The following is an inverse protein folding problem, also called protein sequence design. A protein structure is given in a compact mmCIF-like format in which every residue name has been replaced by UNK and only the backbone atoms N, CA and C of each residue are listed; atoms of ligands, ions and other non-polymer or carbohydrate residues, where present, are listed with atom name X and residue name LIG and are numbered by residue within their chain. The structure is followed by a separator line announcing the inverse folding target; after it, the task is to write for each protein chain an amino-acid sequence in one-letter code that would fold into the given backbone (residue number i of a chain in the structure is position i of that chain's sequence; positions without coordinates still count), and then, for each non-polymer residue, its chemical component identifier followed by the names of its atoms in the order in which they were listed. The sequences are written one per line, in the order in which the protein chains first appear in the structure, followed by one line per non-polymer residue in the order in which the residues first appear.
data_IF_403431551029
#
_entry.id   IF_403431551029
#
_cell.length_a   1.000
_cell.length_b   1.000
_cell.length_c   1.000
_cell.angle_alpha   90.00
_cell.angle_beta   90.00
_cell.angle_gamma   90.00
#
_symmetry.space_group_name_H-M   'P 1'
#
loop_
_entity.id
_entity.type
_entity.pdbx_description
1 polymer ?
#
# COMPACT_ATOMS: atom_id res chain seq x y z
N UNK A 1 -7.34 -10.73 -4.97
CA UNK A 1 -7.86 -11.28 -6.58
C UNK A 1 -8.45 -12.02 -6.56
N UNK A 2 -7.87 -13.70 -6.00
CA UNK A 2 -8.72 -14.62 -6.39
C UNK A 2 -9.86 -14.92 -5.52
N UNK A 3 -9.74 -14.10 -5.46
CA UNK A 3 -11.33 -14.33 -3.87
C UNK A 3 -12.04 -13.56 -4.76
N UNK A 4 -12.31 -12.39 -5.55
CA UNK A 4 -12.97 -11.79 -6.18
C UNK A 4 -13.14 -11.90 -7.54
N UNK A 5 -12.16 -12.52 -8.60
CA UNK A 5 -11.95 -12.25 -9.49
C UNK A 5 -11.85 -13.87 -10.49
N UNK A 6 -12.57 -14.15 -11.41
CA UNK A 6 -12.97 -15.47 -12.46
C UNK A 6 -11.90 -15.13 -13.54
N UNK A 7 -11.97 -16.22 -14.41
CA UNK A 7 -11.37 -16.17 -15.67
C UNK A 7 -12.12 -15.65 -16.14
N UNK A 8 -11.66 -14.19 -17.18
CA UNK A 8 -12.49 -13.93 -18.22
C UNK A 8 -12.96 -12.62 -17.76
N UNK A 9 -12.76 -12.40 -16.47
CA UNK A 9 -13.20 -10.85 -15.06
C UNK A 9 -12.40 -9.88 -15.80
N UNK A 10 -12.52 -8.69 -15.63
CA UNK A 10 -11.84 -7.30 -15.95
C UNK A 10 -11.91 -6.87 -14.45
N UNK A 11 -10.36 -6.78 -14.07
CA UNK A 11 -10.05 -5.65 -12.66
C UNK A 11 -9.62 -4.84 -13.31
N UNK A 12 -9.47 -3.38 -12.93
CA UNK A 12 -9.10 -2.27 -12.63
C UNK A 12 -7.61 -2.11 -11.75
N UNK A 13 -6.52 -1.70 -12.52
CA UNK A 13 -4.91 -2.37 -11.39
C UNK A 13 -4.35 -1.32 -11.98
N UNK A 14 -3.53 -0.64 -11.32
CA UNK A 14 -2.58 0.92 -11.79
C UNK A 14 -1.32 -0.37 -12.05
N UNK A 15 -0.41 0.28 -13.15
CA UNK A 15 0.71 -0.40 -13.57
C UNK A 15 2.12 -0.39 -12.53
N UNK A 16 1.88 -0.29 -11.64
CA UNK A 16 3.09 -0.32 -10.39
C UNK A 16 2.49 -1.25 -8.85
N UNK A 17 1.76 -1.70 -9.47
CA UNK A 17 1.58 -3.14 -8.36
C UNK A 17 2.34 -4.30 -8.55
N UNK A 18 2.46 -4.56 -7.15
CA UNK A 18 3.11 -5.71 -6.78
C UNK A 18 3.49 -6.73 -7.64
N UNK A 19 4.43 -7.71 -7.79
CA UNK A 19 4.57 -8.73 -8.33
C UNK A 19 3.27 -9.62 -8.74
N UNK A 20 3.25 -10.03 -7.31
CA UNK A 20 2.17 -11.09 -6.59
C UNK A 20 0.33 -10.49 -7.11
N UNK A 21 0.47 -9.47 -6.93
CA UNK A 21 -0.93 -9.13 -8.09
C UNK A 21 -0.59 -9.58 -9.92
N UNK A 22 0.23 -9.42 -10.44
CA UNK A 22 0.16 -9.91 -11.73
C UNK A 22 0.45 -11.31 -11.68
N UNK A 23 0.83 -11.87 -10.57
CA UNK A 23 0.98 -13.29 -10.23
C UNK A 23 -0.43 -14.05 -10.26
N UNK A 24 -1.43 -13.65 -9.37
CA UNK A 24 -2.96 -13.24 -8.81
C UNK A 24 -3.42 -13.53 -10.23
N UNK A 25 -3.37 -12.81 -11.18
CA UNK A 25 -4.31 -11.92 -12.55
C UNK A 25 -4.04 -13.62 -12.91
N UNK A 26 -2.38 -14.22 -13.43
CA UNK A 26 -2.29 -14.93 -13.90
C UNK A 26 -3.31 -16.73 -13.51
N UNK A 27 -3.02 -16.78 -12.03
CA UNK A 27 -3.59 -17.74 -11.56
C UNK A 27 -5.33 -17.90 -11.44
N UNK A 28 -5.63 -16.51 -11.43
CA UNK A 28 -7.06 -16.45 -12.15
C UNK A 28 -7.74 -16.37 -13.19
N UNK A 29 -7.03 -16.28 -14.38
CA UNK A 29 -7.22 -16.14 -15.49
C UNK A 29 -8.44 -14.31 -15.64
N UNK A 30 -8.12 -13.65 -14.75
CA UNK A 30 -8.32 -12.28 -15.21
C UNK A 30 -7.67 -11.65 -16.07
N UNK A 31 -8.29 -10.33 -16.45
CA UNK A 31 -7.69 -9.53 -17.69
C UNK A 31 -7.92 -8.23 -16.63
N UNK A 32 -6.36 -7.70 -16.72
CA UNK A 32 -5.71 -6.56 -16.33
C UNK A 32 -6.71 -5.03 -17.49
N UNK A 33 -7.17 -4.14 -16.30
CA UNK A 33 -7.04 -3.21 -17.03
C UNK A 33 -5.97 -1.66 -16.41
N UNK A 34 -5.35 -1.63 -16.75
CA UNK A 34 -4.13 -0.52 -16.55
C UNK A 34 -4.82 0.68 -16.55
N UNK A 35 -4.37 1.25 -15.15
CA UNK A 35 -4.46 3.17 -14.52
C UNK A 35 -2.83 2.79 -15.74
N UNK A 36 -2.50 4.35 -15.56
CA UNK A 36 -1.11 4.48 -16.08
C UNK A 36 -0.75 5.91 -15.45
N UNK A 37 -0.61 5.18 -14.21
CA UNK A 37 0.12 6.42 -12.67
C UNK A 37 1.37 7.66 -13.37
N UNK A 38 1.30 8.61 -12.61
CA UNK A 38 2.06 9.41 -13.18
C UNK A 38 3.27 9.24 -12.36
N UNK A 39 4.42 9.73 -12.63
CA UNK A 39 5.51 9.93 -11.92
C UNK A 39 6.03 11.11 -11.92
N UNK A 40 6.33 11.32 -10.39
CA UNK A 40 7.43 12.72 -10.43
C UNK A 40 8.55 12.73 -11.75
N UNK A 41 9.25 14.22 -12.20
CA UNK A 41 9.89 14.33 -13.39
C UNK A 41 11.48 14.37 -12.54
N UNK A 42 10.81 15.15 -11.10
CA UNK A 42 12.21 15.58 -10.65
C UNK A 42 12.67 13.98 -9.83
N UNK A 43 12.02 13.89 -8.68
CA UNK A 43 12.24 12.31 -8.06
C UNK A 43 12.46 11.03 -9.14
N UNK A 44 11.65 10.37 -9.98
CA UNK A 44 11.84 9.86 -10.86
C UNK A 44 10.74 8.57 -10.34
N UNK A 45 9.98 9.04 -8.86
CA UNK A 45 8.83 8.26 -8.06
C UNK A 45 7.96 7.92 -9.24
N UNK A 46 6.98 6.74 -8.85
CA UNK A 46 5.73 6.58 -9.43
C UNK A 46 5.07 7.12 -8.48
N UNK A 47 3.63 7.89 -8.80
CA UNK A 47 2.33 8.47 -8.11
C UNK A 47 1.77 7.77 -7.71
N UNK A 48 0.41 8.05 -6.85
CA UNK A 48 -0.60 7.60 -6.56
C UNK A 48 -1.76 7.57 -7.56
N UNK A 49 -2.49 6.77 -7.97
CA UNK A 49 -3.80 6.90 -9.07
C UNK A 49 -4.82 7.65 -8.20
N UNK A 50 -5.90 8.75 -9.53
CA UNK A 50 -6.71 9.71 -8.62
C UNK A 50 -7.93 9.20 -9.22
N UNK A 51 -9.12 9.65 -8.46
CA UNK A 51 -10.90 8.87 -8.04
C UNK A 51 -10.83 9.54 -9.56
N UNK A 52 -10.45 10.01 -10.41
CA UNK A 52 -11.41 10.39 -11.50
C UNK A 52 -10.61 9.37 -12.91
N UNK A 53 -9.07 9.15 -12.85
CA UNK A 53 -8.84 7.59 -13.67
C UNK A 53 -9.23 6.99 -13.15
N UNK A 54 -9.88 6.67 -12.10
CA UNK A 54 -11.00 5.28 -11.39
C UNK A 54 -12.33 5.28 -12.45
N UNK A 55 -12.82 6.40 -12.18
CA UNK A 55 -14.07 6.39 -12.57
C UNK A 55 -14.15 6.22 -14.40
N UNK A 56 -13.27 7.36 -14.54
CA UNK A 56 -13.09 6.90 -16.19
C UNK A 56 -12.56 5.30 -17.03
N UNK A 57 -12.10 4.66 -15.95
CA UNK A 57 -11.79 3.06 -16.36
C UNK A 57 -12.72 2.69 -15.86
N UNK A 58 -13.58 2.42 -15.23
CA UNK A 58 -14.75 2.10 -14.85
C UNK A 58 -15.85 1.89 -15.93
N UNK A 59 -16.24 3.15 -16.58
CA UNK A 59 -17.03 3.94 -17.28
C UNK A 59 -16.62 3.21 -18.75
N UNK A 60 -15.01 2.84 -18.93
CA UNK A 60 -14.62 2.51 -20.24
C UNK A 60 -14.72 0.87 -20.25
N UNK A 61 -14.69 0.04 -19.19
CA UNK A 61 -14.74 -0.83 -19.12
C UNK A 61 -15.98 -1.64 -18.25
N UNK A 62 -16.95 -1.59 -18.33
CA UNK A 62 -18.31 -1.87 -17.25
C UNK A 62 -18.23 -3.41 -17.28
N UNK A 63 -17.44 -4.25 -17.79
CA UNK A 63 -17.36 -5.79 -17.01
C UNK A 63 -16.46 -5.45 -16.19
N UNK A 64 -16.08 -4.57 -15.54
CA UNK A 64 -15.05 -4.68 -14.81
C UNK A 64 -15.78 -5.12 -13.37
N UNK A 65 -15.30 -6.20 -12.47
CA UNK A 65 -15.71 -6.45 -11.46
C UNK A 65 -14.86 -5.92 -9.61
N UNK A 66 -13.83 -5.18 -10.28
CA UNK A 66 -12.77 -4.67 -8.70
C UNK A 66 -12.22 -3.83 -9.56
N UNK A 67 -11.22 -2.91 -8.57
CA UNK A 67 -10.68 -2.32 -8.37
C UNK A 67 -9.85 -2.56 -7.17
N UNK A 68 -8.24 -2.85 -7.61
CA UNK A 68 -7.06 -2.60 -6.92
C UNK A 68 -5.74 -1.24 -6.73
N UNK A 69 -6.00 -1.21 -5.59
CA UNK A 69 -5.06 -0.06 -5.10
C UNK A 69 -4.12 0.02 -4.10
N UNK A 70 -2.79 0.66 -4.76
CA UNK A 70 -2.03 0.29 -3.94
C UNK A 70 -1.66 1.90 -3.08
N UNK A 71 -1.73 1.21 -1.69
CA UNK A 71 -2.03 2.34 -0.72
C UNK A 71 -1.50 1.96 0.78
N UNK A 72 -0.25 2.79 1.23
CA UNK A 72 0.33 3.67 0.52
C UNK A 72 1.47 2.72 -0.52
N UNK A 73 1.54 3.56 -1.78
CA UNK A 73 2.74 3.00 -2.13
C UNK A 73 4.49 2.99 -1.28
N UNK A 74 5.69 2.14 -2.33
CA UNK A 74 6.47 1.93 -1.19
C UNK A 74 7.15 3.54 -0.98
N UNK A 75 6.75 4.33 -1.44
CA UNK A 75 7.26 6.19 -1.02
C UNK A 75 6.69 7.13 -0.09
N UNK A 76 5.63 6.40 0.32
CA UNK A 76 4.50 6.51 1.03
C UNK A 76 3.37 7.41 0.50
N UNK A 77 3.29 7.42 -0.39
CA UNK A 77 2.08 8.59 -1.44
C UNK A 77 1.22 7.86 -1.14
N UNK A 78 0.10 8.42 -0.77
CA UNK A 78 -1.22 7.80 -0.57
C UNK A 78 -2.34 8.48 -1.62
N UNK A 79 -3.61 7.84 -2.81
CA UNK A 79 -3.76 7.83 -3.04
C UNK A 79 -5.38 8.30 -2.70
N UNK A 80 -6.62 9.43 -2.98
CA UNK A 80 -7.41 9.17 -2.54
C UNK A 80 -8.34 8.12 -1.95
N UNK A 81 -7.90 7.04 -1.08
CA UNK A 81 -8.49 5.77 -0.86
C UNK A 81 -10.40 5.87 -0.71
N UNK A 82 -10.92 6.49 0.44
CA UNK A 82 -11.94 6.98 0.11
C UNK A 82 -12.77 7.20 -0.84
N UNK A 83 -12.71 8.64 -1.31
CA UNK A 83 -13.26 8.58 -2.89
C UNK A 83 -12.97 7.80 -3.96
N UNK A 84 -11.91 6.59 -4.01
CA UNK A 84 -11.69 5.64 -5.36
C UNK A 84 -12.71 4.31 -4.52
N UNK A 85 -13.22 4.47 -3.31
CA UNK A 85 -13.56 3.35 -2.46
C UNK A 85 -15.55 3.35 -3.15
N UNK A 86 -16.07 5.05 -2.52
CA UNK A 86 -17.21 5.09 -3.08
C UNK A 86 -17.57 5.50 -4.47
N UNK A 87 -16.56 5.85 -5.40
CA UNK A 87 -16.97 5.84 -6.56
C UNK A 87 -17.03 4.27 -6.97
N UNK A 88 -15.92 3.53 -6.94
CA UNK A 88 -16.26 2.08 -7.36
C UNK A 88 -17.32 1.18 -6.85
N UNK A 89 -17.88 1.44 -5.92
CA UNK A 89 -19.34 0.99 -4.65
C UNK A 89 -20.40 1.67 -5.90
N UNK A 90 -20.35 2.84 -6.35
CA UNK A 90 -21.34 3.43 -6.48
C UNK A 90 -21.91 2.58 -7.91
N UNK A 91 -20.33 1.91 -8.66
CA UNK A 91 -20.32 0.95 -10.04
C UNK A 91 -20.57 -0.45 -9.53
N UNK A 92 -20.69 -0.48 -8.09
CA UNK A 92 -21.14 -2.33 -7.78
C UNK A 92 -19.96 -3.01 -7.77
N UNK A 93 -18.46 -2.35 -7.77
CA UNK A 93 -17.20 -3.02 -8.04
C UNK A 93 -16.91 -2.65 -6.70
N UNK A 94 -15.88 -4.28 -6.62
CA UNK A 94 -14.83 -4.49 -4.82
C UNK A 94 -14.00 -3.54 -5.31
N UNK A 95 -13.63 -3.15 -3.72
CA UNK A 95 -11.93 -2.23 -4.00
C UNK A 95 -11.07 -3.57 -3.31
N UNK A 96 -10.34 -3.58 -3.76
CA UNK A 96 -9.12 -4.44 -3.30
C UNK A 96 -8.02 -3.16 -2.84
N UNK A 97 -7.55 -3.38 -1.30
CA UNK A 97 -6.02 -2.97 -1.51
C UNK A 97 -4.98 -3.41 -1.54
N UNK A 98 -3.75 -3.26 -1.88
CA UNK A 98 -2.63 -3.63 -1.37
C UNK A 98 -1.66 -2.65 -0.41
N UNK A 99 -2.30 -2.64 1.00
CA UNK A 99 -1.38 -1.99 2.27
C UNK A 99 -0.62 -2.88 2.72
N UNK A 100 0.65 -3.39 1.35
CA UNK A 100 1.74 -3.91 2.39
C UNK A 100 2.66 -2.93 3.07
N UNK A 101 2.72 -1.74 2.81
CA UNK A 101 3.03 -0.91 3.28
C UNK A 101 2.79 0.23 4.34
N UNK A 102 1.68 -0.26 4.37
CA UNK A 102 0.19 0.61 5.55
C UNK A 102 -0.20 -0.16 6.50
N UNK A 103 0.59 -1.07 7.32
CA UNK A 103 0.59 -1.61 8.74
C UNK A 103 0.09 -0.72 9.98
N UNK A 104 1.13 0.14 10.11
CA UNK A 104 1.23 1.31 11.01
C UNK A 104 -0.35 2.26 11.03
N UNK A 105 -0.90 2.24 9.64
CA UNK A 105 -1.73 3.30 9.34
C UNK A 105 -3.34 2.57 10.51
N UNK A 106 -3.41 1.58 10.80
CA UNK A 106 -4.28 1.03 11.91
C UNK A 106 -4.13 1.65 13.39
N UNK A 107 -3.02 1.76 13.81
CA UNK A 107 -2.21 1.92 15.42
C UNK A 107 -1.94 3.21 15.64
N UNK A 108 -1.16 4.12 14.38
CA UNK A 108 -0.90 5.79 14.54
C UNK A 108 -1.99 6.52 14.30
N UNK A 109 -1.81 7.57 15.02
CA UNK A 109 -2.54 8.86 14.98
C UNK A 109 -1.70 10.46 14.04
N UNK A 110 -2.68 11.18 13.37
CA UNK A 110 -2.11 11.81 12.32
C UNK A 110 -1.14 11.19 11.17
N UNK A 111 -1.73 10.01 10.93
CA UNK A 111 -1.41 8.86 9.85
C UNK A 111 -2.35 9.04 8.74
N UNK A 112 -2.07 9.28 7.44
CA UNK A 112 -3.30 8.69 5.99
C UNK A 112 -4.45 7.92 6.84
N UNK A 113 -5.09 7.59 6.54
CA UNK A 113 -6.40 6.76 6.22
C UNK A 113 -6.31 5.40 5.90
N UNK A 114 -6.22 4.38 6.65
CA UNK A 114 -6.01 2.87 6.43
C UNK A 114 -7.16 2.36 5.74
N UNK A 115 -7.14 1.59 4.60
CA UNK A 115 -8.01 1.34 3.21
C UNK A 115 -8.97 0.63 4.01
N UNK A 116 -9.11 -0.08 4.77
CA UNK A 116 -10.54 -0.87 5.92
C UNK A 116 -11.70 0.23 6.28
N UNK A 117 -10.72 1.52 6.76
CA UNK A 117 -11.51 2.58 7.37
C UNK A 117 -11.94 3.47 6.40
N UNK A 118 -11.14 3.51 5.53
CA UNK A 118 -11.89 4.20 3.68
C UNK A 118 -12.86 3.61 2.90
N UNK A 119 -13.23 1.76 3.26
CA UNK A 119 -14.33 1.61 3.04
C UNK A 119 -14.07 0.32 1.98
N UNK A 120 -12.38 -0.10 1.88
CA UNK A 120 -11.78 -1.21 0.91
C UNK A 120 -12.59 -2.15 1.32
N UNK A 121 -13.10 -3.01 0.54
CA UNK A 121 -13.79 -4.32 0.98
C UNK A 121 -12.65 -5.93 1.33
N UNK A 122 -11.32 -5.40 0.69
CA UNK A 122 -10.04 -6.41 1.07
C UNK A 122 -8.78 -5.42 0.85
N UNK A 123 -8.26 -5.58 2.55
CA UNK A 123 -6.57 -5.34 2.28
C UNK A 123 -5.74 -6.20 2.76
N UNK A 124 -4.61 -6.23 1.83
CA UNK A 124 -3.68 -6.98 2.14
C UNK A 124 -2.12 -6.03 3.21
N UNK A 125 -2.39 -6.53 4.54
CA UNK A 125 -0.98 -5.90 4.96
C UNK A 125 -0.11 -6.94 5.56
N UNK A 126 1.27 -6.35 5.30
CA UNK A 126 2.78 -7.11 5.51
C UNK A 126 2.76 -6.52 7.00
N UNK A 127 2.81 -7.50 8.14
CA UNK A 127 2.89 -7.02 9.65
C UNK A 127 4.73 -6.99 9.72
N UNK A 128 5.19 -7.63 8.39
CA UNK A 128 7.20 -7.73 9.04
C UNK A 128 7.51 -6.77 8.24
N UNK A 129 6.78 -5.58 7.53
CA UNK A 129 7.23 -4.77 7.23
C UNK A 129 7.66 -3.28 7.89
N UNK A 130 6.04 -3.05 8.75
CA UNK A 130 5.83 -2.37 9.34
C UNK A 130 5.33 -2.47 10.61
N UNK A 131 4.76 -3.80 11.12
CA UNK A 131 3.73 -4.14 12.07
C UNK A 131 5.01 -4.59 13.15
N UNK A 132 6.69 -5.23 13.20
CA UNK A 132 6.98 -5.33 13.62
C UNK A 132 7.27 -7.06 14.07
N UNK A 133 6.78 -7.82 12.94
CA UNK A 133 6.89 -9.33 13.29
C UNK A 133 7.74 -9.90 12.41
N UNK A 134 8.18 -11.49 12.57
CA UNK A 134 9.15 -11.86 11.72
C UNK A 134 8.72 -11.88 10.00
N UNK A 135 9.50 -11.99 8.99
CA UNK A 135 9.60 -12.23 7.66
C UNK A 135 8.10 -13.14 7.51
N UNK A 136 7.87 -12.96 6.43
CA UNK A 136 6.66 -13.75 5.68
C UNK A 136 5.34 -13.66 6.63
N UNK A 137 5.10 -13.16 7.79
CA UNK A 137 4.29 -12.90 7.86
C UNK A 137 3.05 -11.50 7.64
N UNK A 138 1.72 -12.13 6.96
CA UNK A 138 0.92 -10.68 6.64
C UNK A 138 -0.40 -10.97 7.55
N UNK A 139 -1.13 -10.05 7.25
CA UNK A 139 -2.42 -10.30 7.58
C UNK A 139 -3.45 -9.64 5.98
N UNK A 140 -4.81 -10.53 6.18
CA UNK A 140 -6.01 -10.41 5.44
C UNK A 140 -6.63 -9.94 6.11
N UNK A 141 -7.14 -8.83 5.98
CA UNK A 141 -8.11 -7.65 6.11
C UNK A 141 -9.82 -8.05 5.48
N UNK A 142 -10.29 -8.11 5.97
CA UNK A 142 -12.01 -7.87 5.21
C UNK A 142 -12.82 -7.52 5.51
N UNK A 143 -14.27 -6.58 4.89
CA UNK A 143 -15.05 -5.70 5.37
C UNK A 143 -16.44 -6.39 5.09
N UNK A 144 -17.26 -6.01 5.41
CA UNK A 144 -18.95 -7.12 5.21
C UNK A 144 -19.03 -6.58 4.00
N UNK A 145 -19.72 -7.84 3.23
CA UNK A 145 -20.02 -8.06 1.88
C UNK A 145 -19.21 -9.08 1.14
N UNK A 146 -18.07 -9.27 1.95
CA UNK A 146 -16.77 -10.55 1.39
C UNK A 146 -17.20 -11.64 1.94
N UNK A 147 -17.46 -12.95 1.11
CA UNK A 147 -17.43 -14.22 1.72
C UNK A 147 -16.25 -14.51 2.17
N UNK A 148 -15.94 -14.84 3.42
CA UNK A 148 -15.15 -15.10 4.46
C UNK A 148 -14.44 -16.15 4.44
N UNK A 149 -15.60 -17.39 4.34
CA UNK A 149 -15.07 -18.46 4.35
C UNK A 149 -14.66 -18.88 2.74
N UNK A 150 -15.32 -18.10 1.74
CA UNK A 150 -14.44 -18.03 0.27
C UNK A 150 -13.08 -17.94 0.32
N UNK A 151 -12.55 -16.82 1.04
CA UNK A 151 -11.30 -16.43 1.26
C UNK A 151 -10.88 -17.45 1.85
N UNK A 152 -11.26 -17.91 2.93
CA UNK A 152 -10.20 -18.82 3.84
C UNK A 152 -9.99 -20.16 2.48
N UNK A 153 -11.12 -20.81 1.99
CA UNK A 153 -11.26 -21.50 0.84
C UNK A 153 -9.60 -21.45 -0.09
N UNK A 154 -9.69 -20.12 -0.36
CA UNK A 154 -8.81 -19.70 -1.77
C UNK A 154 -7.04 -19.60 -0.60
N UNK A 155 -7.15 -19.30 0.47
CA UNK A 155 -6.10 -19.08 1.41
C UNK A 155 -5.23 -20.51 1.54
N UNK A 156 -6.15 -21.70 1.64
CA UNK A 156 -5.74 -22.69 1.91
C UNK A 156 -5.51 -23.91 0.94
N UNK A 157 -5.60 -23.22 0.10
CA UNK A 157 -5.39 -23.61 -1.61
C UNK A 157 -3.95 -23.04 -1.68
N UNK A 158 -3.49 -21.69 -1.57
CA UNK A 158 -2.57 -21.16 -2.22
C UNK A 158 -1.52 -21.12 -1.02
N UNK A 159 -1.71 -21.23 0.18
CA UNK A 159 -0.27 -21.10 1.53
C UNK A 159 -0.72 -22.36 1.78
N UNK A 160 0.63 -22.88 2.75
CA UNK A 160 1.04 -23.95 3.13
C UNK A 160 0.12 -24.38 4.77
N UNK A 161 0.16 -25.74 4.11
CA UNK A 161 -0.69 -26.47 4.84
C UNK A 161 0.22 -26.82 6.13
N UNK A 162 1.16 -26.46 6.50
CA UNK A 162 2.28 -26.67 7.75
C UNK A 162 2.80 -25.18 8.48
N UNK A 163 1.53 -24.90 9.23
CA UNK A 163 1.80 -23.25 9.57
C UNK A 163 3.32 -23.55 10.93
N UNK A 164 4.20 -22.54 10.38
CA UNK A 164 5.00 -21.72 11.62
C UNK A 164 4.55 -21.28 12.66
N UNK A 165 4.65 -22.00 14.38
CA UNK A 165 4.15 -21.39 15.39
C UNK A 165 4.94 -20.20 15.25
N UNK A 166 6.36 -20.64 15.34
CA UNK A 166 6.59 -19.00 15.19
C UNK A 166 7.06 -18.19 14.51
N UNK A 167 6.36 -17.88 13.22
CA UNK A 167 5.83 -16.93 12.65
C UNK A 167 4.28 -16.51 13.22
N UNK A 168 3.38 -17.08 13.69
CA UNK A 168 2.10 -17.21 14.18
C UNK A 168 2.15 -16.38 15.60
N UNK A 169 3.31 -16.89 16.27
CA UNK A 169 3.70 -16.21 18.15
C UNK A 169 4.00 -14.66 17.52
N UNK A 170 4.98 -14.89 16.81
CA UNK A 170 5.47 -13.25 16.39
C UNK A 170 4.33 -12.36 16.09
N UNK A 171 3.20 -12.91 14.72
CA UNK A 171 2.57 -11.81 14.18
C UNK A 171 1.11 -11.35 15.58
N UNK A 172 1.08 -12.48 16.54
CA UNK A 172 0.46 -11.99 17.96
C UNK A 172 1.00 -11.28 18.63
N UNK A 173 2.01 -11.35 19.66
CA UNK A 173 3.18 -10.66 19.80
C UNK A 173 3.17 -9.14 19.16
N UNK A 174 2.99 -8.82 17.83
CA UNK A 174 3.31 -7.47 16.99
C UNK A 174 2.01 -7.07 17.28
N UNK A 175 0.69 -7.42 17.17
CA UNK A 175 -0.49 -7.20 17.08
C UNK A 175 -0.70 -6.92 18.47
N UNK A 176 -0.73 -7.18 19.47
CA UNK A 176 -0.76 -6.97 21.16
C UNK A 176 0.38 -5.75 21.22
N UNK A 177 1.01 -5.66 20.46
CA UNK A 177 2.05 -4.42 20.96
C UNK A 177 1.59 -3.71 20.29
N UNK A 178 0.94 -3.61 18.81
CA UNK A 178 0.52 -2.38 18.20
C UNK A 178 -0.82 -1.91 18.83
N UNK A 179 -1.62 -3.03 19.60
CA UNK A 179 -2.41 -2.44 19.81
C UNK A 179 -2.72 -1.78 21.22
N UNK A 180 -1.85 -2.32 22.01
CA UNK A 180 -1.29 -1.73 23.13
C UNK A 180 -0.15 0.23 23.36
N UNK A 181 0.61 -0.14 22.28
CA UNK A 181 1.77 0.90 22.48
C UNK A 181 1.86 1.71 20.84
N UNK A 182 0.67 1.19 19.87
CA UNK A 182 1.11 1.72 18.79
C UNK A 182 0.94 3.49 18.63
N UNK A 183 -0.05 3.99 19.24
CA UNK A 183 0.09 5.64 18.85
C UNK A 183 1.15 6.01 19.56
N UNK A 184 1.58 5.65 21.40
CA UNK A 184 3.19 6.07 21.35
C UNK A 184 4.00 5.39 20.43
N UNK A 185 4.10 4.70 20.01
CA UNK A 185 5.61 4.42 18.94
C UNK A 185 5.63 4.81 18.13
N UNK A 186 4.46 5.11 16.94
CA UNK A 186 4.25 5.77 15.71
C UNK A 186 4.43 7.09 16.24
N UNK A 187 3.64 7.91 16.89
CA UNK A 187 4.05 9.21 17.25
C UNK A 187 5.81 9.80 17.46
N UNK A 188 6.58 8.55 18.33
CA UNK A 188 7.93 8.77 18.03
C UNK A 188 8.50 8.73 16.73
N UNK A 189 7.85 7.65 16.36
CA UNK A 189 8.69 7.33 14.51
C UNK A 189 8.61 9.19 13.81
N UNK A 190 6.82 9.10 14.09
CA UNK A 190 6.75 10.53 12.67
C UNK A 190 7.69 11.69 13.54
N UNK A 191 7.53 11.97 14.91
CA UNK A 191 8.79 13.12 15.10
C UNK A 191 10.41 12.73 14.46
N UNK A 192 10.51 11.27 14.77
CA UNK A 192 11.78 10.97 14.38
C UNK A 192 12.11 11.36 12.57
N UNK A 193 11.49 10.93 12.16
CA UNK A 193 10.81 11.29 10.67
C UNK A 193 11.19 12.52 10.22
N UNK A 194 10.48 13.23 11.29
CA UNK A 194 10.74 14.42 10.86
C UNK A 194 11.80 15.48 10.78
N UNK A 195 12.27 15.13 12.22
CA UNK A 195 13.56 15.73 12.61
C UNK A 195 15.00 15.07 11.16
N UNK A 196 14.55 14.16 11.24
CA UNK A 196 15.92 13.23 10.00
C UNK A 196 15.57 14.11 9.25
N UNK A 197 14.39 14.20 8.51
CA UNK A 197 14.09 15.49 6.98
C UNK A 197 14.61 16.07 7.05
N UNK A 198 14.28 16.89 8.24
CA UNK A 198 14.77 18.49 8.65
C UNK A 198 16.59 18.54 8.12
N UNK A 199 17.21 17.64 8.92
CA UNK A 199 18.83 17.69 9.13
C UNK A 199 19.67 17.17 7.81
N UNK A 200 18.57 16.36 6.94
CA UNK A 200 18.97 15.86 5.78
C UNK A 200 18.63 17.08 4.76
N UNK A 201 18.10 17.51 4.72
CA UNK A 201 17.43 18.86 3.96
C UNK A 201 18.53 20.24 4.30
N UNK A 202 18.89 20.41 5.66
CA UNK A 202 19.59 21.48 6.13
C UNK A 202 21.56 21.08 5.34
N UNK A 203 21.52 19.99 5.61
CA UNK A 203 23.03 19.27 4.89
C UNK A 203 23.62 20.30 3.20
N UNK A 204 22.07 20.34 2.59
CA UNK A 204 22.31 20.41 1.13
C UNK A 204 22.63 19.74 -0.21
N UNK A 205 22.23 19.60 -1.25
CA UNK A 205 23.06 18.64 -2.41
C UNK A 205 22.25 17.83 -2.03
N UNK A 206 20.60 17.25 -0.87
CA UNK A 206 19.42 16.21 -0.99
C UNK A 206 18.67 16.45 -0.44
N UNK A 207 17.40 15.78 -1.06
CA UNK A 207 16.41 16.25 -0.62
C UNK A 207 15.34 15.13 0.05
N UNK A 208 15.38 15.22 1.11
CA UNK A 208 14.27 14.51 1.81
C UNK A 208 13.11 14.92 1.95
N UNK A 209 11.89 14.20 1.14
CA UNK A 209 10.94 14.94 0.39
C UNK A 209 9.54 13.94 1.40
N UNK A 210 8.45 14.89 1.58
CA UNK A 210 7.53 14.87 2.73
C UNK A 210 6.00 15.05 2.14
N UNK A 211 5.53 16.13 2.87
CA UNK A 211 3.94 16.73 2.63
C UNK A 211 3.72 17.34 1.79
N UNK A 212 4.68 18.26 0.96
CA UNK A 212 4.61 19.05 0.06
C UNK A 212 4.40 18.59 -0.97
N UNK A 213 4.62 17.23 -1.38
CA UNK A 213 4.22 16.90 -2.36
C UNK A 213 2.83 16.14 -2.86
N UNK A 214 1.97 16.56 -1.71
CA UNK A 214 0.48 16.31 -2.26
C UNK A 214 0.23 17.44 -2.76
N UNK A 215 -0.51 16.91 -3.55
CA UNK A 215 -1.33 18.21 -4.86
C UNK A 215 -2.90 17.84 -4.89
N UNK A 216 -3.40 17.11 -4.20
CA UNK A 216 -5.09 17.21 -4.03
C UNK A 216 -5.20 15.74 -5.17
N UNK A 217 -4.65 15.24 -6.22
CA UNK A 217 -4.72 14.70 -6.85
C UNK A 217 -4.31 13.28 -7.02
N UNK A 218 -2.94 13.18 -7.64
CA UNK A 218 -2.19 11.73 -7.48
C UNK A 218 -0.93 11.96 -6.28
N UNK A 219 -1.08 12.73 -5.81
CA UNK A 219 -0.68 12.86 -4.21
C UNK A 219 -1.71 13.26 -3.18
N UNK A 220 -2.69 12.69 -2.73
CA UNK A 220 -3.47 13.42 -2.01
C UNK A 220 -3.14 13.00 -0.25
N UNK A 221 -2.47 12.51 -0.41
CA UNK A 221 -1.95 12.04 1.21
C UNK A 221 -0.56 11.59 1.22
N UNK A 222 0.36 11.99 2.54
CA UNK A 222 1.27 11.68 2.27
C UNK A 222 1.91 10.56 3.58
N UNK A 223 2.33 9.33 3.59
CA UNK A 223 3.06 8.98 4.78
C UNK A 223 4.50 9.52 5.36
N UNK A 224 3.92 10.10 6.59
CA UNK A 224 5.35 11.21 6.99
C UNK A 224 6.37 10.04 7.93
N UNK A 225 6.07 9.18 7.88
CA UNK A 225 6.53 7.91 8.56
C UNK A 225 7.91 7.54 7.52
N UNK A 226 7.69 7.40 6.18
CA UNK A 226 8.82 6.91 4.91
C UNK A 226 9.36 8.49 4.61
N UNK A 227 10.91 7.98 5.49
CA UNK A 227 11.82 8.66 5.12
C UNK A 227 12.78 8.24 3.62
N UNK A 228 12.25 9.29 2.78
CA UNK A 228 12.69 8.93 1.47
C UNK A 228 14.02 10.09 1.25
N UNK A 229 14.84 9.47 0.23
CA UNK A 229 16.10 10.82 0.30
C UNK A 229 16.19 10.80 -0.95
N UNK A 230 16.41 11.82 -1.93
CA UNK A 230 16.47 12.03 -3.63
C UNK A 230 18.27 12.74 -3.51
N UNK A 231 19.09 12.00 -4.24
CA UNK A 231 20.91 11.90 -3.96
C UNK A 231 21.34 12.48 -5.28
N UNK A 232 20.59 12.49 -6.42
CA UNK A 232 21.02 12.89 -7.80
C UNK A 232 21.76 14.31 -8.02
N UNK A 233 21.14 15.13 -7.12
CA UNK A 233 21.70 16.66 -7.06
C UNK A 233 22.79 16.46 -6.24
N UNK A 234 23.70 15.72 -5.89
CA UNK A 234 24.91 15.44 -5.37
C UNK A 234 25.74 14.73 -6.77
N UNK A 235 24.97 13.93 -7.55
CA UNK A 235 25.53 13.28 -8.58
C UNK A 235 25.99 11.48 -8.19
N UNK A 236 24.70 11.10 -7.18
CA UNK A 236 25.04 9.85 -7.02
C UNK A 236 23.43 8.90 -7.00
N UNK A 237 23.49 7.68 -7.40
CA UNK A 237 22.38 7.13 -7.53
C UNK A 237 22.20 6.55 -5.82
N UNK A 238 20.83 6.15 -5.85
CA UNK A 238 20.63 5.39 -4.33
C UNK A 238 21.16 4.40 -4.32
N UNK A 239 22.04 3.56 -4.97
CA UNK A 239 22.84 1.85 -4.47
C UNK A 239 23.84 2.80 -4.39
N UNK A 240 24.85 3.62 -4.82
CA UNK A 240 25.67 4.38 -4.49
C UNK A 240 25.71 4.84 -3.20
N UNK A 241 24.90 5.45 -3.02
CA UNK A 241 24.85 5.78 -1.61
C UNK A 241 24.51 4.93 -0.65
N UNK A 242 23.89 3.79 -0.75
CA UNK A 242 23.39 2.48 -0.46
C UNK A 242 24.91 1.72 0.05
N UNK A 243 25.38 1.79 -0.85
CA UNK A 243 26.92 0.85 -1.19
C UNK A 243 28.33 2.11 0.69
N UNK A 244 27.94 3.21 0.43
CA UNK A 244 28.87 4.10 1.00
C UNK A 244 28.34 3.97 2.50
N UNK A 245 26.68 4.11 2.37
CA UNK A 245 26.09 4.32 4.26
C UNK A 245 26.35 2.48 4.64
N UNK A 246 26.64 1.94 4.04
CA UNK A 246 26.61 0.17 4.59
C UNK A 246 28.03 -0.18 5.15
N UNK A 247 28.93 0.64 4.17
CA UNK A 247 30.70 0.40 5.32
C UNK A 247 31.16 0.93 6.65
#
# INVERSE_FOLDING_TARGET
VLSVCRAGDEIIVPRNVHKSVINALILCGATPVYLNTETDSKLGIVLGVTVKQVEQAIIAHPKAVAVLVNNPTYYGICSDIKGICDIAHSYGLKVLADEAHGTHLYFGDNLPINSMKAGADIAAISMHKSGGSLTQSSILLTNNGINADYVQTIINITQTTSASYLLMTSLDISRRNLALRGRQSFAKVTEWAQYAREEINSIGGYYAYGRELINGGSVYDYDVTKLCVYTRDIGLDGIEVYDILRD
#
